data_IF_839268976234
#
_entry.id   IF_839268976234
#
_cell.length_a   1.000
_cell.length_b   1.000
_cell.length_c   1.000
_cell.angle_alpha   90.00
_cell.angle_beta   90.00
_cell.angle_gamma   90.00
#
_symmetry.space_group_name_H-M   'P 1'
#
loop_
_entity.id
_entity.type
_entity.pdbx_description
1 polymer ?
#
# COMPACT_ATOMS: atom_id res chain seq x y z
N UNK A 1 -17.26 -23.04 -6.68
CA UNK A 1 -16.21 -22.35 -6.25
C UNK A 1 -16.35 -20.89 -7.33
N UNK A 2 -16.98 -20.99 -8.71
CA UNK A 2 -16.89 -19.41 -9.61
C UNK A 2 -17.55 -18.40 -8.48
N UNK A 3 -18.50 -18.28 -7.60
CA UNK A 3 -19.20 -17.35 -7.17
C UNK A 3 -17.85 -16.79 -5.81
N UNK A 4 -17.50 -17.31 -5.40
CA UNK A 4 -16.68 -17.52 -4.28
C UNK A 4 -15.25 -16.50 -4.70
N UNK A 5 -14.83 -16.81 -6.27
CA UNK A 5 -14.04 -16.05 -6.76
C UNK A 5 -14.05 -14.62 -7.17
N UNK A 6 -15.40 -15.10 -7.90
CA UNK A 6 -16.14 -13.64 -8.38
C UNK A 6 -16.33 -12.77 -6.96
N UNK A 7 -17.00 -12.39 -6.03
CA UNK A 7 -17.19 -11.89 -4.79
C UNK A 7 -15.67 -11.45 -4.53
N UNK A 8 -14.79 -12.37 -3.77
CA UNK A 8 -13.24 -12.33 -3.32
C UNK A 8 -12.59 -11.12 -5.02
N UNK A 9 -13.13 -10.83 -5.82
CA UNK A 9 -12.18 -9.87 -6.84
C UNK A 9 -13.33 -8.57 -6.58
N UNK A 10 -14.95 -8.85 -6.24
CA UNK A 10 -15.47 -7.31 -6.11
C UNK A 10 -14.79 -7.15 -4.54
N UNK A 11 -14.40 -7.82 -3.81
CA UNK A 11 -14.12 -7.52 -2.53
C UNK A 11 -12.54 -7.23 -2.55
N UNK A 12 -11.64 -7.00 -3.38
CA UNK A 12 -10.23 -6.83 -3.96
C UNK A 12 -10.32 -5.54 -4.81
N UNK A 13 -11.55 -5.47 -5.58
CA UNK A 13 -11.19 -3.95 -6.56
C UNK A 13 -11.83 -2.92 -5.45
N UNK A 14 -13.25 -3.10 -4.61
CA UNK A 14 -13.44 -2.23 -3.36
C UNK A 14 -12.49 -1.71 -2.27
N UNK A 15 -11.78 -2.60 -1.95
CA UNK A 15 -10.51 -2.28 -1.70
C UNK A 15 -10.14 -2.04 -2.05
N UNK A 16 -9.46 -1.58 -3.31
CA UNK A 16 -7.75 -0.91 -3.89
C UNK A 16 -9.04 -0.01 -3.96
N UNK A 17 -10.44 0.51 -4.09
CA UNK A 17 -10.93 2.10 -4.43
C UNK A 17 -10.65 2.54 -3.29
N UNK A 18 -11.33 1.85 -1.87
CA UNK A 18 -11.35 2.57 -0.41
C UNK A 18 -9.78 2.95 -0.07
N UNK A 19 -8.99 2.23 -0.62
CA UNK A 19 -7.30 2.81 -0.33
C UNK A 19 -6.67 3.92 -1.34
N UNK A 20 -7.17 4.16 -2.52
CA UNK A 20 -6.91 5.33 -2.99
C UNK A 20 -7.82 6.66 -3.12
N UNK A 21 -8.83 6.30 -2.52
CA UNK A 21 -9.22 7.18 -2.01
C UNK A 21 -9.28 7.60 -0.35
N UNK A 22 -9.12 6.91 0.44
CA UNK A 22 -8.29 7.21 1.61
C UNK A 22 -6.42 8.20 1.42
N UNK A 23 -6.20 7.50 0.36
CA UNK A 23 -4.49 8.22 -0.13
C UNK A 23 -4.85 9.84 -1.06
N UNK A 24 -6.07 9.33 -1.91
CA UNK A 24 -6.09 11.47 -1.74
C UNK A 24 -6.78 12.01 -1.11
N UNK A 25 -7.48 11.24 -0.19
CA UNK A 25 -8.14 12.73 1.03
C UNK A 25 -6.54 12.57 2.30
N UNK A 26 -6.05 11.69 2.04
CA UNK A 26 -4.48 12.37 3.21
C UNK A 26 -3.48 12.92 1.78
N UNK A 27 -3.90 13.12 0.89
CA UNK A 27 -3.08 14.84 -0.27
C UNK A 27 -3.78 15.52 0.24
N UNK A 28 -5.34 15.65 0.32
CA UNK A 28 -5.92 17.20 0.35
C UNK A 28 -5.91 17.43 1.51
N UNK A 29 -5.55 16.72 2.59
CA UNK A 29 -5.83 16.91 4.19
C UNK A 29 -5.45 18.42 4.59
N UNK A 30 -6.29 19.08 5.12
CA UNK A 30 -6.51 19.65 6.21
C UNK A 30 -7.41 19.65 7.74
N UNK A 31 -6.27 20.53 8.23
CA UNK A 31 -6.98 20.23 9.61
C UNK A 31 -8.05 20.63 9.93
N UNK A 32 -7.97 21.89 9.16
CA UNK A 32 -9.28 22.93 9.27
C UNK A 32 -10.23 21.90 8.78
N UNK A 33 -10.32 21.47 7.92
CA UNK A 33 -11.53 20.57 7.38
C UNK A 33 -11.60 19.34 7.84
N UNK A 34 -11.11 19.04 8.92
CA UNK A 34 -11.24 18.10 9.88
C UNK A 34 -12.59 17.84 10.59
N UNK A 35 -13.12 16.92 10.36
CA UNK A 35 -14.35 16.76 10.94
C UNK A 35 -14.36 16.47 12.56
N UNK A 36 -15.08 17.57 13.45
CA UNK A 36 -14.63 17.15 14.91
C UNK A 36 -15.98 16.57 15.68
N UNK A 37 -15.97 16.04 16.45
CA UNK A 37 -16.96 15.08 17.65
C UNK A 37 -18.16 16.57 17.64
N UNK A 38 -17.40 17.04 18.32
CA UNK A 38 -17.84 18.59 18.88
C UNK A 38 -17.63 19.76 18.21
N UNK A 39 -18.44 20.54 17.56
CA UNK A 39 -17.37 21.67 16.91
C UNK A 39 -17.18 22.73 17.59
N UNK A 40 -17.92 23.31 18.62
CA UNK A 40 -16.58 23.77 19.93
C UNK A 40 -15.57 23.43 20.43
N UNK A 41 -15.13 22.51 20.20
CA UNK A 41 -13.70 21.74 20.40
C UNK A 41 -12.56 22.26 18.94
N UNK A 42 -13.25 22.71 18.01
CA UNK A 42 -11.89 22.85 16.68
C UNK A 42 -11.15 23.69 17.01
N UNK A 43 -11.40 24.77 17.93
CA UNK A 43 -10.38 25.73 18.26
C UNK A 43 -9.38 25.00 19.47
N UNK A 44 -10.30 24.40 20.18
CA UNK A 44 -8.97 23.63 21.12
C UNK A 44 -7.90 22.86 20.73
N UNK A 45 -8.86 22.11 19.68
CA UNK A 45 -8.12 21.08 18.72
C UNK A 45 -6.88 21.30 18.09
N UNK A 46 -6.77 22.47 17.38
CA UNK A 46 -6.36 23.24 16.74
C UNK A 46 -5.37 23.74 17.64
N UNK A 47 -5.27 24.78 18.59
CA UNK A 47 -4.64 25.09 19.52
C UNK A 47 -3.73 24.01 19.79
N UNK A 48 -3.98 22.76 20.17
CA UNK A 48 -3.11 22.13 21.00
C UNK A 48 -2.37 21.35 19.98
N UNK A 49 -2.54 20.99 18.50
CA UNK A 49 -1.84 21.11 17.37
C UNK A 49 -0.87 21.80 16.97
N UNK A 50 -0.93 23.56 17.03
CA UNK A 50 -0.04 24.39 17.00
C UNK A 50 1.13 24.37 18.18
N UNK A 51 0.38 24.27 19.05
CA UNK A 51 1.47 24.22 20.47
C UNK A 51 2.41 22.69 20.35
N UNK A 52 1.77 22.14 19.73
CA UNK A 52 2.70 20.00 19.68
C UNK A 52 3.60 20.30 18.57
N UNK A 53 3.21 21.06 17.63
CA UNK A 53 4.40 21.73 16.62
C UNK A 53 5.47 22.29 16.94
N UNK A 54 4.98 23.36 17.12
CA UNK A 54 5.96 24.50 18.48
C UNK A 54 6.97 23.97 19.21
N UNK A 55 6.50 22.88 19.88
CA UNK A 55 6.99 21.53 20.96
C UNK A 55 8.22 21.11 20.26
N UNK A 56 7.55 20.67 19.22
CA UNK A 56 8.73 19.92 18.03
C UNK A 56 9.73 20.48 17.88
N UNK A 57 9.95 21.81 17.66
CA UNK A 57 10.91 22.48 17.01
C UNK A 57 10.81 23.13 16.08
N UNK A 58 9.69 22.31 15.08
CA UNK A 58 9.00 22.77 13.45
C UNK A 58 8.29 24.28 13.67
N UNK A 59 8.05 25.06 14.36
CA UNK A 59 7.49 26.36 14.09
C UNK A 59 8.50 26.92 15.26
N UNK A 60 8.69 28.38 15.48
CA UNK A 60 9.07 29.03 16.14
C UNK A 60 7.78 29.49 17.55
N UNK A 61 8.14 29.35 18.90
CA UNK A 61 6.95 29.83 19.58
C UNK A 61 6.48 31.10 19.40
N UNK A 62 6.68 32.03 18.71
CA UNK A 62 6.64 33.52 18.53
C UNK A 62 5.59 33.49 16.93
N UNK A 63 5.62 32.11 15.96
CA UNK A 63 4.75 32.01 15.20
C UNK A 63 3.64 32.14 15.48
N UNK A 64 2.54 32.70 14.45
CA UNK A 64 0.98 32.76 14.53
C UNK A 64 0.63 30.88 14.69
N UNK A 65 -0.53 30.47 15.17
CA UNK A 65 -0.86 29.27 15.53
C UNK A 65 -1.14 28.65 14.52
N UNK A 66 -1.92 29.61 13.43
CA UNK A 66 -2.37 29.43 11.29
C UNK A 66 -0.82 28.85 10.98
N UNK A 67 0.30 29.10 11.05
CA UNK A 67 1.46 28.99 10.72
C UNK A 67 1.94 27.28 11.00
N UNK A 68 1.83 27.48 12.09
CA UNK A 68 2.19 26.12 12.83
C UNK A 68 1.30 25.02 12.67
N UNK A 69 -0.11 25.09 11.68
CA UNK A 69 -1.38 24.30 11.33
C UNK A 69 -1.02 24.11 9.90
N UNK A 70 -0.37 25.45 9.44
CA UNK A 70 -0.05 24.53 7.85
C UNK A 70 1.28 23.95 7.98
N UNK A 71 2.18 24.21 9.09
CA UNK A 71 3.46 23.08 8.79
C UNK A 71 2.88 21.72 9.41
N UNK A 72 1.73 21.23 10.04
CA UNK A 72 1.26 20.23 10.51
C UNK A 72 0.36 19.64 9.36
N UNK A 73 -0.17 19.93 8.57
CA UNK A 73 -0.56 20.02 7.56
C UNK A 73 0.39 19.55 6.10
N UNK A 74 1.14 19.93 5.76
CA UNK A 74 2.36 19.50 4.97
C UNK A 74 3.04 18.58 5.90
N UNK A 75 3.39 18.57 6.82
CA UNK A 75 4.09 17.11 7.56
C UNK A 75 2.81 15.88 7.25
N UNK A 76 1.71 15.93 7.44
CA UNK A 76 0.73 14.81 7.27
C UNK A 76 0.34 14.45 6.07
N UNK A 77 0.47 14.94 5.30
CA UNK A 77 0.42 14.78 3.42
C UNK A 77 1.87 14.41 3.04
N UNK A 78 3.06 14.53 3.53
CA UNK A 78 4.12 13.96 3.28
C UNK A 78 4.38 12.51 4.11
N UNK A 79 3.97 12.69 5.50
CA UNK A 79 4.27 11.39 5.80
C UNK A 79 3.57 10.13 5.87
N UNK A 80 2.29 10.94 6.02
CA UNK A 80 0.95 10.00 6.21
C UNK A 80 0.49 8.81 5.24
N UNK A 81 0.84 9.01 3.93
CA UNK A 81 0.90 8.32 2.73
C UNK A 81 1.47 7.13 3.12
N UNK A 82 2.80 7.82 3.31
CA UNK A 82 4.23 6.72 3.12
C UNK A 82 4.01 6.08 4.48
N UNK A 83 3.36 6.08 5.20
CA UNK A 83 2.87 5.11 6.56
C UNK A 83 1.94 4.35 6.47
N UNK A 84 0.41 4.86 6.23
CA UNK A 84 -0.37 3.93 5.57
C UNK A 84 0.06 2.60 4.33
N UNK A 85 0.48 3.69 2.98
CA UNK A 85 1.30 2.21 2.49
C UNK A 85 1.98 1.42 2.98
N UNK A 86 2.57 1.65 4.01
CA UNK A 86 3.45 0.74 4.67
C UNK A 86 2.49 0.10 5.85
N UNK A 87 1.75 0.33 6.05
CA UNK A 87 0.94 -0.77 7.30
C UNK A 87 0.01 -1.12 6.45
N UNK A 88 -0.67 -1.03 5.44
CA UNK A 88 -1.96 -1.84 4.30
C UNK A 88 -0.68 -2.63 3.33
N UNK A 89 0.40 -2.44 3.33
CA UNK A 89 0.96 -3.18 2.10
C UNK A 89 1.21 -2.69 0.90
N UNK A 90 1.76 -2.59 0.21
CA UNK A 90 2.01 -2.12 -1.50
C UNK A 90 0.86 -2.49 -2.23
N UNK A 91 -0.19 -3.35 -2.19
CA UNK A 91 -1.28 -3.81 -2.85
C UNK A 91 -2.50 -3.32 -2.37
N UNK A 92 -2.68 -2.82 -0.94
CA UNK A 92 -3.56 -2.39 -0.15
C UNK A 92 -4.09 -3.86 1.25
N UNK A 93 -2.93 -4.68 0.94
CA UNK A 93 -3.40 -5.63 1.94
C UNK A 93 -1.82 -6.71 2.12
N UNK A 94 -1.50 -6.85 2.85
CA UNK A 94 -0.51 -7.14 3.73
C UNK A 94 -0.28 -8.71 3.62
N UNK A 95 1.22 -9.38 3.41
CA UNK A 95 0.38 -11.08 2.92
C UNK A 95 0.18 -12.02 4.12
N UNK A 96 0.42 -11.63 5.52
CA UNK A 96 0.11 -11.92 6.54
C UNK A 96 -2.08 -12.11 6.39
N UNK A 97 -2.45 -11.38 6.49
CA UNK A 97 -3.83 -10.81 5.68
C UNK A 97 -4.53 -11.98 4.68
N UNK A 98 -3.63 -11.50 3.95
CA UNK A 98 -3.80 -12.83 2.65
C UNK A 98 -3.55 -14.61 3.12
N UNK A 99 -2.34 -14.71 4.06
CA UNK A 99 -2.21 -16.23 4.69
C UNK A 99 -3.13 -16.47 5.54
N UNK A 100 -3.54 -15.59 6.58
CA UNK A 100 -4.62 -15.69 7.11
C UNK A 100 -5.77 -16.12 6.54
N UNK A 101 -6.77 -15.90 5.82
CA UNK A 101 -7.48 -15.90 5.02
C UNK A 101 -7.98 -17.09 4.02
N UNK A 102 -6.06 -17.42 3.87
CA UNK A 102 -6.06 -18.78 3.23
C UNK A 102 -5.87 -20.26 4.41
N UNK A 103 -5.84 -19.57 5.79
CA UNK A 103 -5.88 -20.83 6.70
C UNK A 103 -6.25 -21.88 6.48
N UNK A 104 -7.65 -22.12 6.05
CA UNK A 104 -8.31 -23.06 5.58
C UNK A 104 -7.79 -23.97 4.96
N UNK A 105 -6.86 -23.98 4.10
CA UNK A 105 -6.33 -24.76 2.89
C UNK A 105 -5.03 -25.40 3.70
N UNK A 106 -4.64 -24.90 4.89
CA UNK A 106 -3.45 -25.18 5.66
C UNK A 106 -3.84 -26.27 6.54
N UNK A 107 -4.94 -25.84 7.30
CA UNK A 107 -5.66 -27.12 8.33
C UNK A 107 -6.10 -28.44 7.15
N UNK A 108 -6.80 -28.26 6.05
CA UNK A 108 -7.16 -29.51 5.46
C UNK A 108 -6.65 -30.96 5.32
N UNK A 109 -5.21 -30.70 5.05
CA UNK A 109 -4.23 -31.72 5.39
C UNK A 109 -4.39 -32.47 6.91
N UNK A 110 -4.92 -32.18 8.54
CA UNK A 110 -4.93 -32.49 9.25
C UNK A 110 -6.27 -33.66 9.34
N UNK A 111 -6.90 -33.61 8.55
CA UNK A 111 -7.83 -34.81 8.45
C UNK A 111 -7.30 -35.96 7.67
N UNK A 112 -6.21 -35.96 6.69
CA UNK A 112 -5.77 -36.53 6.23
C UNK A 112 -4.81 -37.29 6.75
N UNK A 113 -4.21 -36.50 7.35
CA UNK A 113 -2.84 -37.07 8.33
C UNK A 113 -3.86 -37.94 9.35
N UNK A 114 -4.76 -37.56 9.46
CA UNK A 114 -5.93 -38.16 11.09
C UNK A 114 -6.09 -39.72 10.04
N UNK A 115 -6.66 -39.88 9.24
CA UNK A 115 -7.11 -40.99 8.21
C UNK A 115 -5.58 -42.02 8.16
N UNK A 116 -4.44 -41.19 7.87
CA UNK A 116 -3.14 -41.91 8.34
C UNK A 116 -2.88 -42.97 9.05
N UNK A 117 -3.18 -42.06 10.81
CA UNK A 117 -2.77 -42.62 11.76
C UNK A 117 -4.12 -43.48 11.98
N UNK A 118 -4.97 -43.99 11.27
CA UNK A 118 -5.72 -45.18 11.37
C UNK A 118 -5.43 -45.98 10.51
N UNK A 119 -4.08 -45.96 9.86
CA UNK A 119 -3.88 -46.89 8.47
C UNK A 119 -4.38 -46.92 6.82
N UNK A 120 -5.95 -46.15 6.60
CA UNK A 120 -6.42 -46.08 5.85
C UNK A 120 -5.55 -45.84 4.37
N UNK A 121 -4.45 -44.58 4.53
CA UNK A 121 -3.47 -44.08 3.57
C UNK A 121 -1.92 -44.51 3.62
N UNK A 122 -1.23 -44.61 2.43
CA UNK A 122 0.25 -44.19 1.96
C UNK A 122 0.69 -43.25 2.76
N UNK A 123 2.01 -43.34 3.03
CA UNK A 123 2.46 -42.29 3.80
C UNK A 123 2.63 -40.99 3.05
N UNK A 124 3.03 -41.38 1.64
CA UNK A 124 3.57 -40.55 0.22
C UNK A 124 1.68 -39.64 -0.81
N UNK A 125 0.84 -39.87 -0.28
CA UNK A 125 -0.09 -39.62 -0.81
C UNK A 125 -0.26 -38.21 0.13
N UNK A 126 -0.11 -38.35 1.35
CA UNK A 126 -0.36 -37.58 2.74
C UNK A 126 0.72 -36.23 2.37
N UNK A 127 2.06 -37.07 2.03
CA UNK A 127 3.03 -35.53 1.85
C UNK A 127 2.64 -34.78 0.56
N UNK A 128 1.88 -35.59 -0.31
CA UNK A 128 1.68 -34.95 -1.60
C UNK A 128 0.60 -33.87 -1.87
N UNK A 129 -0.91 -34.51 -0.67
CA UNK A 129 -1.31 -33.78 -0.30
C UNK A 129 -0.95 -32.46 1.07
N UNK A 130 -0.17 -32.70 1.55
CA UNK A 130 0.12 -31.08 2.97
C UNK A 130 0.79 -30.29 1.90
N UNK A 131 1.96 -30.93 0.90
CA UNK A 131 3.00 -30.06 -0.28
C UNK A 131 1.59 -29.47 -1.01
N UNK A 132 0.52 -30.07 -1.62
CA UNK A 132 -0.03 -29.28 -2.54
C UNK A 132 -1.21 -28.28 -1.58
N UNK A 133 -1.44 -28.54 -1.01
CA UNK A 133 -2.22 -27.62 0.35
C UNK A 133 -1.53 -26.16 0.77
N UNK A 134 -0.68 -26.72 1.20
CA UNK A 134 0.23 -25.47 1.35
C UNK A 134 0.49 -24.57 0.84
N UNK A 135 0.98 -25.44 -0.65
CA UNK A 135 1.07 -24.94 -1.75
C UNK A 135 0.15 -23.40 -2.33
N UNK A 136 -1.02 -24.09 -2.09
CA UNK A 136 -2.39 -23.13 -2.86
C UNK A 136 -2.17 -22.07 -1.31
N UNK A 137 -2.35 -22.69 -0.38
CA UNK A 137 -2.75 -21.25 0.66
C UNK A 137 -1.55 -20.41 0.79
N UNK A 138 0.15 -20.54 0.99
CA UNK A 138 0.78 -19.78 0.99
C UNK A 138 1.52 -19.53 0.14
N UNK A 139 1.57 -19.68 -1.40
CA UNK A 139 2.07 -19.01 -2.32
C UNK A 139 0.79 -18.56 -3.36
N UNK A 140 0.13 -19.81 -4.29
CA UNK A 140 -0.75 -19.49 -5.11
C UNK A 140 -1.79 -18.75 -4.80
N UNK A 141 -2.95 -18.78 -3.58
CA UNK A 141 -3.58 -17.59 -3.27
C UNK A 141 -2.95 -16.28 -3.07
N UNK A 142 -1.78 -16.11 -2.33
CA UNK A 142 -1.80 -14.83 -2.34
C UNK A 142 -1.03 -14.12 -3.35
N UNK A 143 -0.35 -14.89 -4.36
CA UNK A 143 0.04 -14.54 -5.76
C UNK A 143 -0.96 -13.92 -6.62
N UNK A 144 -1.83 -14.75 -6.39
CA UNK A 144 -3.66 -14.32 -7.43
C UNK A 144 -4.28 -13.14 -7.33
N UNK A 145 -4.24 -12.98 -5.72
CA UNK A 145 -4.90 -11.44 -4.87
C UNK A 145 -3.58 -10.40 -5.58
N UNK A 146 -2.44 -11.00 -5.17
CA UNK A 146 -1.38 -9.82 -5.83
C UNK A 146 -1.51 -9.36 -7.20
N UNK A 147 -1.84 -10.38 -7.68
CA UNK A 147 -1.78 -10.03 -9.19
C UNK A 147 -3.39 -9.30 -9.40
N UNK A 148 -4.32 -10.15 -9.06
CA UNK A 148 -5.38 -9.16 -9.34
C UNK A 148 -5.65 -7.66 -8.89
N UNK A 149 -5.15 -7.43 -7.55
CA UNK A 149 -4.64 -6.17 -7.00
C UNK A 149 -4.07 -5.41 -7.83
N UNK A 150 -2.77 -5.55 -8.48
CA UNK A 150 -1.95 -4.82 -9.01
C UNK A 150 -2.78 -4.88 -10.26
N UNK A 151 -3.68 -5.48 -11.45
CA UNK A 151 -4.41 -5.33 -12.14
C UNK A 151 -5.22 -3.79 -11.76
N UNK A 152 -6.03 -4.08 -10.46
CA UNK A 152 -6.85 -3.33 -10.04
C UNK A 152 -6.09 -1.91 -10.25
N UNK A 153 -4.81 -1.44 -9.34
CA UNK A 153 -4.98 -0.53 -9.54
C UNK A 153 -4.15 0.15 -10.49
N UNK A 154 -3.65 -0.55 -11.74
CA UNK A 154 -3.48 0.13 -12.64
C UNK A 154 -3.94 0.58 -14.02
N UNK A 155 -5.21 0.32 -13.75
CA UNK A 155 -6.45 1.01 -14.65
C UNK A 155 -7.48 1.72 -13.99
N UNK A 156 -7.67 2.92 -14.23
CA UNK A 156 -8.16 3.74 -13.80
C UNK A 156 -9.82 3.61 -14.48
N UNK A 157 -10.48 2.57 -13.88
CA UNK A 157 -11.86 2.16 -13.89
C UNK A 157 -12.70 3.38 -14.38
N UNK A 158 -12.76 3.62 -13.54
CA UNK A 158 -13.76 5.35 -13.49
C UNK A 158 -14.07 6.17 -15.47
N UNK A 159 -13.17 5.53 -16.27
CA UNK A 159 -13.40 5.96 -17.51
C UNK A 159 -14.22 4.96 -18.26
N UNK A 160 -14.26 3.74 -17.96
CA UNK A 160 -14.86 2.46 -18.83
C UNK A 160 -16.28 2.50 -18.45
N UNK A 161 -16.92 2.44 -19.53
CA UNK A 161 -18.53 2.27 -19.62
C UNK A 161 -18.72 0.23 -19.43
N UNK A 162 -20.07 0.20 -18.80
CA UNK A 162 -20.30 -1.24 -18.53
C UNK A 162 -19.91 -2.04 -19.53
N UNK A 163 -19.69 -2.26 -20.58
CA UNK A 163 -18.66 -3.35 -20.98
C UNK A 163 -17.64 -3.47 -21.03
N UNK A 164 -16.98 -2.47 -20.75
CA UNK A 164 -15.56 -2.46 -20.70
C UNK A 164 -15.32 -2.69 -19.10
N UNK A 165 -16.08 -2.63 -18.62
CA UNK A 165 -15.65 -2.94 -17.00
C UNK A 165 -16.17 -4.42 -17.11
N UNK A 166 -17.03 -5.29 -17.25
CA UNK A 166 -17.55 -6.49 -17.40
C UNK A 166 -16.52 -7.37 -18.18
N UNK A 167 -16.02 -7.08 -18.91
CA UNK A 167 -14.23 -7.31 -19.83
C UNK A 167 -13.54 -7.45 -19.13
N UNK A 168 -13.11 -6.33 -18.19
CA UNK A 168 -12.28 -6.24 -17.59
C UNK A 168 -12.11 -7.38 -15.67
N UNK A 169 -13.48 -7.33 -15.36
CA UNK A 169 -13.68 -8.84 -14.53
C UNK A 169 -13.53 -9.86 -15.05
N UNK A 170 -14.09 -10.47 -16.23
CA UNK A 170 -13.47 -11.12 -17.00
C UNK A 170 -12.72 -11.68 -17.33
N UNK A 171 -11.50 -10.49 -17.71
CA UNK A 171 -10.45 -10.88 -18.07
C UNK A 171 -9.40 -11.35 -16.81
N UNK A 172 -9.40 -10.68 -15.54
CA UNK A 172 -9.15 -10.47 -14.58
C UNK A 172 -9.53 -12.10 -13.48
N UNK A 173 -10.43 -12.39 -13.72
CA UNK A 173 -11.41 -13.64 -13.25
C UNK A 173 -10.86 -15.03 -14.03
N UNK A 174 -10.32 -15.00 -15.39
CA UNK A 174 -9.80 -15.70 -16.22
C UNK A 174 -8.33 -16.20 -15.63
N UNK A 175 -7.30 -15.22 -15.35
CA UNK A 175 -6.31 -15.22 -15.04
C UNK A 175 -6.38 -15.44 -13.87
N UNK A 176 -7.19 -15.61 -12.99
CA UNK A 176 -7.48 -15.66 -11.40
C UNK A 176 -7.53 -17.23 -11.24
N UNK A 177 -8.50 -18.01 -12.55
CA UNK A 177 -8.88 -19.30 -12.64
C UNK A 177 -7.48 -20.54 -13.28
N UNK A 178 -6.68 -19.34 -14.34
CA UNK A 178 -6.08 -19.93 -14.92
C UNK A 178 -5.11 -20.55 -13.92
N UNK A 179 -4.39 -19.61 -12.58
CA UNK A 179 -3.70 -19.48 -12.02
C UNK A 179 -4.38 -20.67 -10.87
N UNK A 180 -5.08 -20.28 -10.37
CA UNK A 180 -5.97 -21.73 -9.02
C UNK A 180 -5.59 -22.54 -9.65
N UNK A 181 -6.76 -23.30 -11.11
CA UNK A 181 -6.97 -24.59 -11.73
C UNK A 181 -6.02 -25.00 -11.92
N UNK A 182 -4.88 -24.03 -12.31
CA UNK A 182 -3.85 -24.27 -13.23
C UNK A 182 -2.59 -25.24 -11.84
N UNK A 183 -2.94 -24.82 -10.82
CA UNK A 183 -2.10 -24.87 -9.90
C UNK A 183 -2.30 -25.60 -9.52
N UNK A 184 -4.06 -26.09 -8.73
CA UNK A 184 -4.46 -27.35 -8.73
C UNK A 184 -4.00 -28.35 -9.50
N UNK A 185 -4.70 -28.40 -10.74
CA UNK A 185 -4.71 -29.72 -11.74
C UNK A 185 -3.09 -29.83 -11.40
N UNK A 186 -1.81 -29.45 -11.64
CA UNK A 186 -0.63 -29.70 -11.49
C UNK A 186 -0.12 -30.38 -10.06
N UNK A 187 -1.06 -29.78 -9.07
CA UNK A 187 -1.06 -30.62 -7.88
C UNK A 187 -1.25 -32.17 -7.91
N UNK A 188 -2.48 -32.03 -8.19
CA UNK A 188 -3.24 -33.27 -8.11
C UNK A 188 -2.34 -33.97 -9.14
N UNK A 189 -2.27 -33.84 -10.44
CA UNK A 189 -1.13 -34.43 -11.41
C UNK A 189 -0.08 -35.74 -11.28
N UNK A 190 0.74 -34.18 -10.16
CA UNK A 190 2.12 -34.62 -9.11
C UNK A 190 1.73 -35.68 -8.42
N UNK A 191 0.69 -35.24 -7.25
CA UNK A 191 0.45 -36.37 -6.15
C UNK A 191 -0.15 -37.84 -6.81
N UNK A 192 -0.96 -37.65 -8.01
CA UNK A 192 -0.84 -39.43 -8.29
C UNK A 192 -0.13 -39.56 -8.75
N UNK A 193 1.35 -39.14 -9.70
CA UNK A 193 2.23 -39.72 -10.16
C UNK A 193 3.80 -39.82 -9.34
N UNK A 194 3.44 -39.08 -7.92
CA UNK A 194 3.97 -39.26 -6.47
C UNK A 194 3.78 -40.46 -6.24
N UNK A 195 2.89 -41.25 -6.22
CA UNK A 195 2.22 -42.27 -5.81
C UNK A 195 2.90 -43.46 -6.37
N UNK A 196 3.28 -43.49 -7.70
CA UNK A 196 3.84 -44.48 -8.30
C UNK A 196 6.05 -44.08 -8.10
N UNK A 197 6.54 -42.83 -8.43
CA UNK A 197 7.43 -42.22 -8.67
C UNK A 197 8.32 -41.25 -7.35
N UNK A 198 9.12 -41.58 -6.65
CA UNK A 198 9.64 -40.30 -5.56
C UNK A 198 10.22 -38.62 -6.73
N UNK A 199 10.27 -39.44 -7.63
CA UNK A 199 11.12 -37.85 -8.47
C UNK A 199 9.72 -36.50 -8.73
N UNK A 200 8.64 -36.82 -8.72
CA UNK A 200 7.90 -36.23 -8.41
C UNK A 200 7.43 -35.18 -7.05
N UNK A 201 7.60 -35.93 -6.29
CA UNK A 201 7.69 -35.48 -5.25
C UNK A 201 8.50 -34.15 -4.66
N UNK A 202 10.12 -34.42 -5.29
CA UNK A 202 11.27 -33.60 -5.32
C UNK A 202 10.53 -32.23 -6.71
N UNK A 203 9.90 -32.97 -7.70
CA UNK A 203 9.77 -31.46 -8.52
C UNK A 203 8.52 -30.70 -8.18
N UNK A 204 7.40 -31.12 -7.71
CA UNK A 204 6.67 -30.47 -6.37
C UNK A 204 6.92 -29.60 -5.96
N UNK A 205 7.91 -29.99 -4.69
CA UNK A 205 8.91 -29.65 -3.64
C UNK A 205 9.33 -27.95 -4.07
N UNK A 206 10.15 -28.26 -5.01
CA UNK A 206 10.69 -27.22 -6.32
C UNK A 206 9.63 -25.95 -6.49
N UNK A 207 8.84 -26.52 -7.28
CA UNK A 207 7.27 -25.51 -7.80
C UNK A 207 7.36 -24.81 -6.80
N UNK A 208 6.61 -25.61 -5.52
CA UNK A 208 6.48 -24.54 -4.22
C UNK A 208 7.59 -23.60 -3.65
N UNK A 209 8.76 -23.78 -3.56
CA UNK A 209 9.86 -23.34 -3.43
C UNK A 209 9.74 -21.56 -4.70
N UNK A 210 9.77 -22.07 -5.89
CA UNK A 210 10.05 -20.69 -6.43
C UNK A 210 8.53 -19.94 -6.52
N UNK A 211 7.19 -20.36 -6.41
CA UNK A 211 5.99 -20.29 -6.22
C UNK A 211 5.82 -18.93 -4.68
N UNK A 212 6.40 -19.65 -3.79
CA UNK A 212 6.54 -19.13 -2.63
C UNK A 212 7.95 -17.90 -2.55
N UNK A 213 8.81 -18.15 -3.10
CA UNK A 213 9.75 -17.10 -3.60
C UNK A 213 9.21 -16.01 -4.07
N UNK A 214 8.51 -16.01 -5.15
CA UNK A 214 8.16 -15.20 -6.02
C UNK A 214 6.74 -14.37 -5.22
N UNK A 215 5.97 -15.05 -4.22
CA UNK A 215 5.05 -14.49 -3.58
C UNK A 215 5.71 -13.58 -2.52
N UNK A 216 6.80 -14.23 -2.09
CA UNK A 216 7.67 -13.05 -1.05
C UNK A 216 8.14 -12.46 -1.49
N UNK A 217 8.73 -12.26 -3.21
CA UNK A 217 9.63 -11.35 -3.48
C UNK A 217 8.19 -10.21 -4.20
N UNK A 218 7.22 -10.52 -4.25
CA UNK A 218 6.10 -9.42 -4.39
C UNK A 218 5.57 -8.96 -3.58
N UNK A 219 5.80 -9.44 -2.90
CA UNK A 219 4.92 -8.69 -1.14
C UNK A 219 6.15 -8.15 -0.46
N UNK A 220 7.66 -8.08 -0.61
CA UNK A 220 8.34 -7.76 0.92
C UNK A 220 9.72 -7.20 -0.52
N UNK A 221 9.08 -7.13 -1.83
CA UNK A 221 10.55 -6.50 -2.50
C UNK A 221 10.04 -4.86 -2.42
N UNK A 222 10.65 -3.82 -1.84
CA UNK A 222 10.37 -2.49 -1.86
C UNK A 222 11.07 -1.42 -3.18
N UNK A 223 11.55 -2.43 -4.10
CA UNK A 223 12.15 -1.60 -5.01
C UNK A 223 11.40 -1.57 -6.33
N UNK A 224 10.39 -1.48 -6.20
CA UNK A 224 9.54 -0.92 -7.18
C UNK A 224 8.99 0.84 -6.61
N UNK A 225 9.03 0.71 -4.68
CA UNK A 225 8.98 2.38 -4.38
C UNK A 225 10.09 3.22 -4.71
N UNK A 226 10.11 3.87 -5.96
CA UNK A 226 10.97 5.55 -5.91
C UNK A 226 9.97 6.25 -5.04
N UNK A 227 9.91 6.18 -3.94
CA UNK A 227 9.25 7.48 -3.07
C UNK A 227 10.09 7.48 -2.65
N UNK A 228 11.39 8.53 -2.81
CA UNK A 228 12.03 9.11 -1.80
C UNK A 228 11.43 9.14 -0.49
N UNK A 229 12.48 8.81 0.60
CA UNK A 229 11.95 8.93 2.20
C UNK A 229 12.65 10.30 1.87
N UNK A 230 12.02 11.55 2.64
CA UNK A 230 12.73 12.31 2.66
C UNK A 230 13.20 12.15 4.39
N UNK A 231 14.94 12.05 4.17
CA UNK A 231 15.57 12.03 5.28
C UNK A 231 14.75 12.66 6.91
N UNK A 232 14.28 12.31 7.79
CA UNK A 232 14.23 13.34 8.62
C UNK A 232 15.36 14.52 9.14
N UNK A 233 16.30 14.24 8.50
CA UNK A 233 17.50 15.30 8.77
C UNK A 233 17.73 16.42 8.13
N UNK A 234 17.10 15.96 6.77
CA UNK A 234 17.04 17.02 5.32
C UNK A 234 15.56 17.72 5.34
N UNK A 235 14.60 17.18 6.68
CA UNK A 235 13.73 18.25 6.67
C UNK A 235 14.20 19.51 7.62
N UNK A 236 14.55 19.09 8.89
CA UNK A 236 15.17 19.91 9.83
C UNK A 236 16.08 21.17 9.17
N UNK A 237 17.11 20.32 8.17
CA UNK A 237 18.52 21.20 7.35
C UNK A 237 17.57 22.30 6.50
N UNK A 238 16.10 22.08 5.82
CA UNK A 238 15.33 22.53 4.87
C UNK A 238 15.31 23.45 5.80
N UNK A 239 14.68 23.41 6.93
CA UNK A 239 13.61 24.48 7.32
C UNK A 239 14.90 25.35 8.71
N UNK A 240 15.75 24.83 8.56
CA UNK A 240 16.92 25.83 9.33
C UNK A 240 17.32 26.62 8.32
N UNK A 241 17.64 26.07 7.21
CA UNK A 241 17.85 26.70 5.97
C UNK A 241 16.94 28.12 5.19
N UNK A 242 16.21 27.41 5.27
CA UNK A 242 14.65 28.37 5.40
C UNK A 242 14.57 29.57 6.03
N UNK A 243 14.94 29.83 7.32
CA UNK A 243 14.99 30.52 8.11
C UNK A 243 16.12 31.74 7.61
N UNK A 244 16.85 32.04 6.60
CA UNK A 244 17.80 32.39 6.32
C UNK A 244 17.53 33.92 5.62
N UNK A 245 16.60 33.50 4.95
CA UNK A 245 16.12 34.82 3.65
C UNK A 245 15.77 36.10 4.11
N UNK A 246 16.11 36.41 5.58
CA UNK A 246 15.31 37.53 6.08
C UNK A 246 16.60 38.89 5.30
N UNK A 247 18.18 37.91 5.10
CA UNK A 247 18.59 39.22 4.53
C UNK A 247 18.48 39.75 3.27
N UNK A 248 18.23 39.32 2.25
CA UNK A 248 18.28 39.36 0.65
C UNK A 248 17.44 40.92 0.41
N UNK A 249 16.12 41.08 1.74
CA UNK A 249 15.58 42.09 1.73
C UNK A 249 15.35 43.18 2.09
N UNK A 250 17.03 43.42 2.70
CA UNK A 250 17.21 44.58 3.51
C UNK A 250 17.86 45.64 2.34
N UNK A 251 19.24 44.68 1.41
CA UNK A 251 19.89 45.33 0.10
C UNK A 251 18.26 45.82 -0.66
N UNK A 252 17.79 45.63 -1.52
CA UNK A 252 16.81 46.70 -1.97
C UNK A 252 15.93 47.87 -1.69
N UNK A 253 15.64 47.63 -0.56
CA UNK A 253 15.28 48.72 0.37
C UNK A 253 16.23 50.42 0.27
N UNK A 254 17.02 49.79 0.41
CA UNK A 254 18.31 51.19 0.44
C UNK A 254 19.14 51.59 -0.71
N UNK A 255 18.60 51.13 -1.89
CA UNK A 255 18.52 51.57 -3.96
C UNK A 255 17.54 52.23 -3.96
N UNK A 256 16.31 52.55 -3.39
CA UNK A 256 15.30 53.44 -3.99
C UNK A 256 15.51 54.45 -3.26
N UNK A 257 16.26 54.90 -2.53
CA UNK A 257 16.09 56.35 -1.52
C UNK A 257 17.07 57.33 -2.31
N UNK A 258 17.42 57.26 -3.13
CA UNK A 258 18.83 58.02 -4.27
C UNK A 258 18.40 58.86 -5.52
N UNK A 259 16.90 58.67 -5.60
CA UNK A 259 16.98 59.07 -7.06
C UNK A 259 15.68 60.93 -7.09
N UNK A 260 15.68 61.75 -6.48
CA UNK A 260 14.82 62.51 -6.20
C UNK A 260 15.71 63.29 -6.90
N UNK A 261 15.23 63.36 -8.16
CA UNK A 261 15.62 64.32 -9.84
C UNK A 261 15.37 65.70 -9.14
N UNK A 262 16.12 66.52 -9.16
CA UNK A 262 15.56 68.37 -9.53
C UNK A 262 15.07 68.65 -10.38
N UNK A 263 13.93 69.74 -9.93
CA UNK A 263 13.37 70.37 -10.93
C UNK A 263 14.11 71.23 -12.04
N UNK A 264 13.96 71.37 -13.01
CA UNK A 264 14.29 71.90 -14.20
C UNK A 264 13.68 73.20 -13.98
N UNK A 265 13.94 74.55 -13.58
CA UNK A 265 13.88 75.90 -13.96
C UNK A 265 13.81 75.91 -15.36
N UNK A 266 12.62 76.37 -16.44
CA UNK A 266 12.53 76.85 -17.24
C UNK A 266 11.86 78.17 -17.53
N UNK A 267 12.55 79.20 -17.69
CA UNK A 267 12.48 80.83 -18.06
C UNK A 267 12.51 81.03 -19.58
N UNK A 268 11.50 82.43 -19.39
CA UNK A 268 11.23 82.65 -20.40
C UNK A 268 11.01 82.61 -21.66
#
# INVERSE_FOLDING_TARGET
MTPVSFLGLVLCRRLAVEHQDILRKVKDFRIQSAICNLEADREVVEGNVAAFIQCLGLASQDDSAEHALEIFNSLVRERVPGALQHSLGRLGLRYQTVASMSCVFLLRPFDTINAYLHGERQFRSIVGEVVGSWTLGLATIPLAVAGVLYIAANRPAQRLGCNAFTALLLSKHTVLMILVFGSWYVCNVSIERARKRTTWIALCAGIVVVLTVATAYVYLHPSLQRVQRPSIGGLSERLQDGGGGQAAGRDAAQEADGHAAEPRVESA
#
